data_IF_118043983823
#
_entry.id   IF_118043983823
#
_cell.length_a   1.000
_cell.length_b   1.000
_cell.length_c   1.000
_cell.angle_alpha   90.00
_cell.angle_beta   90.00
_cell.angle_gamma   90.00
#
_symmetry.space_group_name_H-M   'P 1'
#
loop_
_entity.id
_entity.type
_entity.pdbx_description
1 polymer ?
#
# COMPACT_ATOMS: atom_id res chain seq x y z
N UNK A 1 -10.45 4.55 -3.41
CA UNK A 1 -11.72 4.24 -4.31
C UNK A 1 -12.47 3.22 -3.99
N UNK A 2 -13.74 3.82 -4.26
CA UNK A 2 -14.86 3.22 -4.03
C UNK A 2 -15.53 1.83 -5.05
N UNK A 3 -16.15 0.89 -4.73
CA UNK A 3 -16.19 -0.02 -5.60
C UNK A 3 -16.54 0.03 -7.21
N UNK A 4 -17.40 0.57 -7.08
CA UNK A 4 -17.84 1.70 -8.88
C UNK A 4 -16.40 1.55 -9.52
N UNK A 5 -15.92 2.35 -9.34
CA UNK A 5 -14.20 2.99 -9.42
C UNK A 5 -13.55 1.99 -9.62
N UNK A 6 -13.45 1.11 -8.77
CA UNK A 6 -12.53 -0.04 -8.73
C UNK A 6 -13.26 -0.67 -10.43
N UNK A 7 -14.12 -1.05 -10.22
CA UNK A 7 -14.67 -1.81 -11.25
C UNK A 7 -14.53 -0.87 -12.76
N UNK A 8 -14.49 0.15 -13.11
CA UNK A 8 -14.65 0.73 -14.23
C UNK A 8 -13.33 0.78 -14.68
N UNK A 9 -12.04 1.19 -13.41
CA UNK A 9 -10.52 0.49 -13.49
C UNK A 9 -10.60 -0.83 -14.18
N UNK A 10 -10.80 -1.76 -13.26
CA UNK A 10 -10.40 -3.16 -13.77
C UNK A 10 -11.00 -3.21 -15.01
N UNK A 11 -12.38 -2.99 -15.78
CA UNK A 11 -13.04 -2.89 -17.21
C UNK A 11 -11.62 -2.39 -17.75
N UNK A 12 -11.36 -1.12 -17.78
CA UNK A 12 -10.55 0.00 -18.68
C UNK A 12 -9.08 -1.26 -18.67
N UNK A 13 -8.71 -1.92 -17.66
CA UNK A 13 -7.64 -2.58 -17.68
C UNK A 13 -7.59 -3.96 -18.90
N UNK A 14 -8.52 -4.31 -18.30
CA UNK A 14 -9.01 -5.81 -19.36
C UNK A 14 -8.95 -5.53 -20.83
N UNK A 15 -9.48 -4.27 -20.83
CA UNK A 15 -9.88 -3.85 -21.98
C UNK A 15 -8.17 -3.83 -23.23
N UNK A 16 -7.48 -3.42 -22.10
CA UNK A 16 -6.08 -3.49 -22.51
C UNK A 16 -5.17 -4.98 -22.58
N UNK A 17 -6.10 -6.29 -22.68
CA UNK A 17 -5.18 -7.30 -22.23
C UNK A 17 -4.32 -7.28 -20.92
N UNK A 18 -4.37 -5.86 -19.86
CA UNK A 18 -3.83 -6.66 -18.51
C UNK A 18 -4.49 -6.94 -17.66
N UNK A 19 -4.18 -8.03 -17.62
CA UNK A 19 -4.73 -8.95 -16.17
C UNK A 19 -4.60 -7.76 -14.59
N UNK A 20 -6.02 -7.76 -14.43
CA UNK A 20 -5.95 -7.09 -12.74
C UNK A 20 -7.40 -7.95 -11.97
N UNK A 21 -6.80 -7.43 -10.77
CA UNK A 21 -8.03 -7.96 -10.01
C UNK A 21 -8.44 -6.90 -8.22
N UNK A 22 -9.62 -6.91 -8.04
CA UNK A 22 -10.06 -6.12 -6.71
C UNK A 22 -9.61 -6.69 -5.85
N UNK A 23 -8.60 -6.08 -4.90
CA UNK A 23 -8.38 -7.04 -3.51
C UNK A 23 -9.57 -6.36 -2.31
N UNK A 24 -9.61 -6.66 -1.52
CA UNK A 24 -10.54 -6.40 -0.18
C UNK A 24 -11.72 -5.80 -0.30
N UNK A 25 -12.34 -5.90 -1.90
CA UNK A 25 -13.75 -5.56 -2.05
C UNK A 25 -14.90 -6.47 -1.47
N UNK A 26 -14.92 -7.80 -1.61
CA UNK A 26 -15.66 -8.03 -0.60
C UNK A 26 -15.91 -8.29 1.00
N UNK A 27 -14.23 -7.88 1.34
CA UNK A 27 -14.33 -7.54 2.59
C UNK A 27 -14.64 -6.35 3.23
N UNK A 28 -14.70 -5.35 2.41
CA UNK A 28 -15.09 -4.25 2.60
C UNK A 28 -16.81 -4.46 3.01
N UNK A 29 -17.23 -4.52 1.17
CA UNK A 29 -18.38 -5.04 1.01
C UNK A 29 -19.58 -5.34 2.65
N UNK A 30 -18.68 -6.97 3.02
CA UNK A 30 -19.29 -7.71 4.02
C UNK A 30 -19.25 -7.23 5.04
N UNK A 31 -17.91 -6.69 5.62
CA UNK A 31 -17.72 -5.57 7.01
C UNK A 31 -17.55 -4.16 6.62
N UNK A 32 -18.13 -3.07 6.85
CA UNK A 32 -17.79 -1.70 6.09
C UNK A 32 -16.99 -1.32 7.03
N UNK A 33 -16.80 -1.24 8.46
CA UNK A 33 -16.38 -0.80 9.36
C UNK A 33 -14.70 -1.24 9.18
N UNK A 34 -14.50 -2.38 8.56
CA UNK A 34 -12.95 -2.76 8.10
C UNK A 34 -12.41 -2.13 7.71
N UNK A 35 -13.27 -1.32 6.74
CA UNK A 35 -12.66 -0.35 5.43
C UNK A 35 -11.97 0.65 5.53
N UNK A 36 -11.59 0.75 7.20
CA UNK A 36 -10.59 2.19 7.63
C UNK A 36 -9.55 1.17 8.01
N UNK A 37 -9.47 -0.14 8.67
CA UNK A 37 -7.94 -0.61 8.45
C UNK A 37 -7.32 -1.19 7.02
N UNK A 38 -8.19 -1.19 6.20
CA UNK A 38 -7.97 -2.26 5.03
C UNK A 38 -7.08 -1.17 3.65
N UNK A 39 -7.20 -0.06 4.36
CA UNK A 39 -6.37 1.26 3.61
C UNK A 39 -7.83 1.47 2.09
N UNK A 40 -8.86 0.89 2.15
CA UNK A 40 -9.66 0.62 1.10
C UNK A 40 -9.30 -0.43 -0.25
N UNK A 41 -10.42 -0.54 -1.43
CA UNK A 41 -9.77 -1.64 -1.82
C UNK A 41 -8.76 -1.29 -2.84
N UNK A 42 -8.00 -2.37 -3.13
CA UNK A 42 -6.88 -1.97 -3.78
C UNK A 42 -7.26 -3.00 -5.24
N UNK A 43 -7.11 -1.82 -6.14
CA UNK A 43 -6.39 -2.57 -7.68
C UNK A 43 -5.52 -3.34 -7.93
N UNK A 44 -4.82 -4.45 -8.26
CA UNK A 44 -3.78 -5.67 -8.54
C UNK A 44 -3.59 -5.42 -9.92
N UNK A 45 -2.30 -5.66 -10.14
CA UNK A 45 -2.02 -5.94 -11.40
C UNK A 45 -0.39 -6.78 -11.12
N UNK A 46 -0.23 -7.79 -11.69
CA UNK A 46 0.89 -8.41 -12.51
C UNK A 46 2.23 -7.41 -12.26
N UNK A 47 3.49 -7.75 -11.34
CA UNK A 47 4.37 -6.60 -11.60
C UNK A 47 5.01 -5.93 -13.12
N UNK A 48 5.15 -7.16 -14.15
CA UNK A 48 5.53 -7.01 -15.21
C UNK A 48 4.55 -5.94 -15.96
N UNK A 49 3.33 -5.29 -15.59
CA UNK A 49 2.20 -4.22 -16.38
C UNK A 49 1.82 -3.67 -15.51
N UNK A 50 3.04 -3.51 -14.37
CA UNK A 50 2.70 -2.29 -13.63
C UNK A 50 2.70 -1.01 -14.47
N UNK A 51 3.69 -0.40 -15.12
CA UNK A 51 3.83 0.50 -15.51
C UNK A 51 2.94 1.13 -17.06
N UNK A 52 2.99 -0.08 -17.44
CA UNK A 52 1.16 0.05 -18.42
C UNK A 52 0.43 0.61 -18.25
N UNK A 53 -0.13 -0.29 -16.89
CA UNK A 53 -1.46 0.05 -16.40
C UNK A 53 -1.32 1.46 -15.59
N UNK A 54 -0.31 1.89 -14.77
CA UNK A 54 -0.20 3.59 -14.81
C UNK A 54 -0.45 4.35 -15.90
N UNK A 55 -0.07 3.45 -16.99
CA UNK A 55 0.11 4.71 -17.92
C UNK A 55 -1.56 4.95 -18.79
N UNK A 56 -1.57 3.39 -18.66
CA UNK A 56 -3.68 3.53 -19.04
C UNK A 56 -4.46 4.09 -18.57
N UNK A 57 -4.33 3.96 -16.92
CA UNK A 57 -4.69 4.54 -15.87
C UNK A 57 -4.90 6.14 -15.86
N UNK A 58 -3.59 6.96 -15.88
CA UNK A 58 -3.53 7.98 -16.24
C UNK A 58 -4.15 8.80 -17.85
N UNK A 59 -4.20 7.80 -18.82
CA UNK A 59 -4.77 8.47 -20.37
C UNK A 59 -6.34 8.20 -19.78
N UNK A 60 -6.54 7.10 -18.90
CA UNK A 60 -8.28 7.50 -18.59
C UNK A 60 -8.67 8.38 -17.59
N UNK A 61 -7.87 9.09 -16.95
CA UNK A 61 -8.36 9.71 -16.08
C UNK A 61 -8.43 9.57 -14.72
N UNK A 62 -8.17 8.45 -14.35
CA UNK A 62 -8.17 7.85 -12.97
C UNK A 62 -6.79 7.54 -11.87
N UNK A 63 -6.09 8.39 -12.25
CA UNK A 63 -4.49 8.17 -11.55
C UNK A 63 -3.90 9.67 -11.60
N UNK A 64 -3.59 10.32 -10.86
CA UNK A 64 -2.85 11.92 -10.45
C UNK A 64 -1.49 10.99 -9.32
N UNK A 65 -0.51 11.90 -10.05
CA UNK A 65 0.66 11.14 -9.59
C UNK A 65 0.63 10.91 -8.03
N UNK A 66 0.92 9.42 -7.79
CA UNK A 66 1.12 9.22 -6.22
C UNK A 66 2.21 9.94 -5.65
N UNK A 67 1.71 11.19 -4.72
CA UNK A 67 3.02 11.67 -3.53
C UNK A 67 3.18 10.68 -2.83
N UNK A 68 4.32 9.97 -2.61
CA UNK A 68 5.18 8.89 -1.69
C UNK A 68 4.54 9.51 -0.24
N UNK A 69 4.38 7.99 0.22
CA UNK A 69 3.04 8.42 1.02
C UNK A 69 4.55 8.42 2.64
N UNK A 70 5.13 9.50 2.84
CA UNK A 70 6.10 9.87 3.70
C UNK A 70 6.15 9.79 5.15
N UNK A 71 4.60 9.64 5.51
CA UNK A 71 4.22 9.76 6.97
C UNK A 71 4.40 8.50 7.79
N UNK A 72 4.06 7.62 7.35
CA UNK A 72 4.52 6.26 8.02
C UNK A 72 5.86 5.93 7.97
N UNK A 73 6.82 6.43 6.89
CA UNK A 73 8.65 5.91 6.96
C UNK A 73 9.14 6.39 8.42
N UNK A 74 8.38 7.73 8.55
CA UNK A 74 9.24 8.68 9.52
C UNK A 74 8.44 8.08 10.95
N UNK A 75 7.48 7.31 10.78
CA UNK A 75 7.38 7.03 12.52
C UNK A 75 7.97 5.50 12.49
N UNK A 76 7.74 4.88 11.28
CA UNK A 76 8.37 3.50 11.70
C UNK A 76 9.55 3.87 12.01
N UNK A 77 10.74 4.42 11.49
CA UNK A 77 12.01 4.72 11.38
C UNK A 77 12.64 4.89 12.97
N UNK A 78 11.68 6.05 13.42
CA UNK A 78 11.65 6.68 15.00
C UNK A 78 11.91 5.14 15.84
N UNK A 79 10.63 4.58 15.81
CA UNK A 79 10.97 3.28 16.73
C UNK A 79 11.90 2.31 16.54
N UNK A 80 12.27 2.16 15.28
CA UNK A 80 13.88 1.49 14.64
C UNK A 80 15.21 1.80 15.66
N UNK A 81 14.99 3.27 15.88
CA UNK A 81 16.15 3.88 16.30
C UNK A 81 16.06 3.46 17.96
N UNK A 82 14.98 3.96 18.35
CA UNK A 82 14.87 4.02 20.10
C UNK A 82 15.01 2.70 20.31
N UNK A 83 14.47 1.39 19.29
CA UNK A 83 14.94 0.07 20.12
C UNK A 83 16.45 -0.35 19.57
N UNK A 84 16.94 0.22 18.44
CA UNK A 84 18.59 -0.11 18.44
C UNK A 84 19.68 0.98 19.30
N UNK A 85 18.85 1.55 20.23
CA UNK A 85 19.57 2.39 21.02
C UNK A 85 19.54 1.68 22.57
N UNK A 86 18.19 1.13 22.65
CA UNK A 86 17.85 0.63 23.86
C UNK A 86 18.81 -0.74 23.90
N UNK A 87 18.76 -1.62 22.66
CA UNK A 87 19.83 -2.67 22.49
C UNK A 87 21.01 -2.33 22.71
N UNK A 88 21.97 -1.03 22.27
CA UNK A 88 22.79 -0.80 22.41
C UNK A 88 23.21 -0.46 23.87
N UNK A 89 22.71 0.38 24.84
CA UNK A 89 22.91 0.32 26.26
C UNK A 89 22.77 -0.76 27.00
N UNK A 90 21.72 -1.32 26.37
CA UNK A 90 21.75 -2.93 27.36
C UNK A 90 22.90 -3.91 27.16
N UNK A 91 23.75 -3.85 25.93
CA UNK A 91 24.84 -4.59 25.58
C UNK A 91 25.85 -3.80 26.47
N UNK A 92 25.88 -2.31 26.89
CA UNK A 92 26.57 -1.52 27.19
C UNK A 92 27.08 -2.21 28.65
N UNK A 93 25.42 -2.35 29.51
CA UNK A 93 25.36 -2.36 30.60
C UNK A 93 25.65 -3.59 31.19
N UNK A 94 25.83 -5.02 29.92
CA UNK A 94 26.51 -5.89 29.96
C UNK A 94 27.71 -6.30 30.13
N UNK A 95 28.30 -5.15 29.42
CA UNK A 95 29.69 -5.25 29.36
C UNK A 95 30.32 -5.08 30.41
N UNK A 96 30.06 -3.74 30.20
CA UNK A 96 30.59 -2.95 32.23
C UNK A 96 30.32 -3.67 33.55
N UNK A 97 29.82 -4.59 33.29
CA UNK A 97 29.59 -5.54 34.68
C UNK A 97 30.58 -6.73 34.78
N UNK A 98 31.72 -6.82 33.78
CA UNK A 98 33.05 -8.14 34.08
C UNK A 98 34.00 -6.66 34.43
#
# INVERSE_FOLDING_TARGET
MTPVEGSMMKSLLESEDIWCYLKDEHTVTAAPYMSNMLKGIKLQVRPVDKDRAVEVLKQGGYFEDEKPDTTNYARQGAIFVLIMIALLVALYLWHGKG
#
